data_IF_098380959292
#
_entry.id   IF_098380959292
#
_cell.length_a   1.000
_cell.length_b   1.000
_cell.length_c   1.000
_cell.angle_alpha   90.00
_cell.angle_beta   90.00
_cell.angle_gamma   90.00
#
_symmetry.space_group_name_H-M   'P 1'
#
loop_
_entity.id
_entity.type
_entity.pdbx_description
1 polymer ?
#
# COMPACT_ATOMS: atom_id res chain seq x y z
N UNK A 1 29.16 14.40 28.67
CA UNK A 1 28.91 12.81 28.55
C UNK A 1 27.63 12.94 27.84
N UNK A 2 26.96 12.98 26.46
CA UNK A 2 26.02 13.18 25.96
C UNK A 2 25.43 12.03 26.02
N UNK A 3 24.54 11.33 27.61
CA UNK A 3 24.23 9.96 27.24
C UNK A 3 23.03 9.53 26.01
N UNK A 4 23.13 8.83 25.24
CA UNK A 4 22.38 8.46 23.87
C UNK A 4 21.12 8.03 24.52
N UNK A 5 20.36 8.75 23.87
CA UNK A 5 18.86 8.39 23.90
C UNK A 5 18.32 6.94 23.92
N UNK A 6 17.69 6.13 25.06
CA UNK A 6 17.18 4.71 24.43
C UNK A 6 16.51 4.76 23.18
N UNK A 7 16.73 3.68 22.14
CA UNK A 7 15.69 3.70 21.64
C UNK A 7 14.79 2.55 20.99
N UNK A 8 13.69 2.57 22.20
CA UNK A 8 13.07 1.71 22.68
C UNK A 8 12.11 1.10 21.08
N UNK A 9 12.01 0.19 21.26
CA UNK A 9 11.32 -0.46 19.78
C UNK A 9 10.25 -2.08 20.59
N UNK A 10 9.24 -2.08 20.27
CA UNK A 10 8.09 -2.97 20.54
C UNK A 10 8.10 -3.98 19.37
N UNK A 11 8.10 -5.38 20.04
CA UNK A 11 8.49 -6.87 18.72
C UNK A 11 7.86 -7.50 19.85
N UNK A 12 6.45 -7.65 19.21
CA UNK A 12 5.67 -8.60 19.56
C UNK A 12 4.83 -8.50 21.14
N UNK A 13 4.88 -7.26 21.07
CA UNK A 13 4.43 -6.71 23.01
C UNK A 13 5.79 -6.68 23.63
N UNK A 14 6.62 -7.03 23.31
CA UNK A 14 7.45 -6.59 23.88
C UNK A 14 8.57 -5.51 23.73
N UNK A 15 9.37 -4.60 24.73
CA UNK A 15 10.15 -3.24 24.38
C UNK A 15 11.83 -4.23 24.43
N UNK A 16 12.24 -3.30 23.26
CA UNK A 16 13.77 -3.63 23.15
C UNK A 16 14.40 -1.81 23.13
N UNK A 17 15.73 -1.98 23.74
CA UNK A 17 16.31 -1.08 23.53
C UNK A 17 17.33 -1.20 22.36
N UNK A 18 17.01 -0.87 20.70
CA UNK A 18 17.93 -0.92 19.85
C UNK A 18 19.39 -0.76 19.87
N UNK A 19 19.98 0.07 21.02
CA UNK A 19 21.13 0.24 21.20
C UNK A 19 21.95 -0.93 21.76
N UNK A 20 21.17 -2.12 22.37
CA UNK A 20 21.60 -3.19 22.84
C UNK A 20 21.33 -4.41 21.51
N UNK A 21 21.28 -3.67 20.47
CA UNK A 21 21.26 -4.58 18.88
C UNK A 21 22.76 -5.24 18.91
N UNK A 22 23.37 -6.06 17.96
CA UNK A 22 24.44 -6.43 17.39
C UNK A 22 23.96 -6.00 15.77
N UNK A 23 24.82 -5.67 14.86
CA UNK A 23 24.88 -5.11 13.72
C UNK A 23 24.01 -6.10 12.20
N UNK A 24 23.64 -7.17 12.82
CA UNK A 24 22.56 -8.23 12.45
C UNK A 24 20.99 -7.51 12.26
N UNK A 25 20.77 -7.52 14.23
CA UNK A 25 19.93 -7.54 14.64
C UNK A 25 18.84 -5.53 13.74
N UNK A 26 20.14 -5.29 14.45
CA UNK A 26 20.17 -3.52 13.81
C UNK A 26 19.69 -3.55 12.01
N UNK A 27 20.34 -4.35 11.58
CA UNK A 27 19.83 -4.72 9.76
C UNK A 27 18.78 -5.17 9.40
N UNK A 28 18.34 -6.18 10.37
CA UNK A 28 17.10 -6.67 10.16
C UNK A 28 15.92 -5.63 10.77
N UNK A 29 16.06 -5.35 11.84
CA UNK A 29 14.67 -3.94 11.84
C UNK A 29 14.78 -3.00 11.21
N UNK A 30 15.95 -2.51 10.70
CA UNK A 30 15.99 -1.63 9.28
C UNK A 30 14.98 -2.63 8.65
N UNK A 31 15.48 -3.28 7.80
CA UNK A 31 14.89 -3.87 6.84
C UNK A 31 13.17 -3.91 7.28
N UNK A 32 12.85 -4.60 8.34
CA UNK A 32 11.12 -4.49 8.88
C UNK A 32 10.76 -3.16 8.28
N UNK A 33 11.38 -2.31 8.67
CA UNK A 33 10.78 -0.48 9.18
C UNK A 33 10.95 -0.18 7.40
N UNK A 34 11.85 -0.32 6.54
CA UNK A 34 11.82 -0.12 5.36
C UNK A 34 10.21 -0.87 4.74
N UNK A 35 10.16 -2.23 4.62
CA UNK A 35 9.09 -3.28 4.30
C UNK A 35 7.75 -2.30 4.88
N UNK A 36 7.69 -1.64 5.95
CA UNK A 36 6.35 -1.20 6.63
C UNK A 36 6.11 -0.50 5.56
N UNK A 37 7.23 0.90 5.26
CA UNK A 37 6.78 1.81 4.53
C UNK A 37 6.66 1.78 3.05
N UNK A 38 7.18 0.77 2.51
CA UNK A 38 6.44 -0.07 1.40
C UNK A 38 5.61 -0.35 1.13
N UNK A 39 4.82 -1.68 2.09
CA UNK A 39 3.72 -1.99 1.80
C UNK A 39 2.82 -1.02 2.14
N UNK A 40 3.10 0.38 2.58
CA UNK A 40 1.92 1.32 3.03
C UNK A 40 1.79 2.64 1.72
N UNK A 41 2.82 2.29 0.90
CA UNK A 41 3.17 3.20 -0.58
C UNK A 41 2.87 2.23 -1.31
N UNK A 42 2.54 0.63 -1.26
CA UNK A 42 2.09 -0.42 -2.57
C UNK A 42 0.36 -0.24 -2.50
N UNK A 43 -0.11 -0.51 -0.39
CA UNK A 43 -1.66 -0.18 -0.51
C UNK A 43 -2.14 0.95 -1.29
N UNK A 44 -1.46 2.36 -1.07
CA UNK A 44 -2.06 3.63 -1.22
C UNK A 44 -1.96 3.01 -2.94
N UNK A 45 -0.76 3.46 -3.63
CA UNK A 45 -1.11 2.89 -5.09
C UNK A 45 -2.53 1.90 -5.65
N UNK A 46 -1.79 0.76 -4.88
CA UNK A 46 -3.21 0.03 -4.98
C UNK A 46 -4.86 0.45 -5.26
N UNK A 47 -5.13 1.53 -4.16
CA UNK A 47 -6.40 2.39 -3.78
C UNK A 47 -6.60 2.91 -5.17
N UNK A 48 -5.00 3.66 -5.70
CA UNK A 48 -5.84 4.31 -7.34
C UNK A 48 -5.48 3.91 -8.07
N UNK A 49 -4.68 2.65 -8.20
CA UNK A 49 -5.72 1.64 -9.71
C UNK A 49 -6.59 1.00 -9.40
N UNK A 50 -7.24 0.33 -8.36
CA UNK A 50 -8.54 0.44 -8.29
C UNK A 50 -9.50 1.18 -8.43
N UNK A 51 -9.44 2.68 -7.98
CA UNK A 51 -10.31 3.78 -8.73
C UNK A 51 -10.25 3.87 -10.30
N UNK A 52 -8.87 4.11 -10.74
CA UNK A 52 -9.13 3.91 -11.86
C UNK A 52 -9.99 3.43 -13.11
N UNK A 53 -9.41 1.59 -12.50
CA UNK A 53 -10.22 0.94 -13.01
C UNK A 53 -11.81 1.27 -12.85
N UNK A 54 -12.10 1.49 -11.43
CA UNK A 54 -13.48 1.60 -11.43
C UNK A 54 -13.93 2.03 -12.70
N UNK A 55 -13.65 3.59 -12.94
CA UNK A 55 -13.35 4.64 -13.72
C UNK A 55 -13.65 4.29 -14.98
N UNK A 56 -12.67 3.67 -15.46
CA UNK A 56 -12.92 3.36 -16.93
C UNK A 56 -13.90 1.78 -17.09
N UNK A 57 -14.38 1.50 -16.00
CA UNK A 57 -15.38 0.26 -15.82
C UNK A 57 -17.07 1.00 -16.37
N UNK A 58 -16.83 2.00 -15.92
CA UNK A 58 -17.90 3.03 -15.99
C UNK A 58 -17.85 3.91 -17.09
N UNK A 59 -16.87 4.69 -17.36
CA UNK A 59 -17.00 4.97 -19.09
C UNK A 59 -17.12 3.69 -19.94
N UNK A 60 -16.95 2.55 -20.27
CA UNK A 60 -17.34 1.29 -21.32
C UNK A 60 -18.67 1.02 -21.03
N UNK A 61 -19.23 1.07 -19.63
CA UNK A 61 -20.86 0.71 -19.88
C UNK A 61 -21.48 2.00 -19.93
N UNK A 62 -21.20 3.07 -20.26
CA UNK A 62 -22.18 4.15 -20.83
C UNK A 62 -21.72 4.06 -21.96
N UNK A 63 -20.33 4.01 -23.02
CA UNK A 63 -19.85 3.54 -24.42
C UNK A 63 -20.73 2.61 -24.96
N UNK A 64 -21.35 1.48 -23.99
CA UNK A 64 -21.91 -0.13 -24.48
C UNK A 64 -23.07 0.88 -24.54
N UNK A 65 -24.38 1.46 -23.40
CA UNK A 65 -25.25 2.20 -24.16
C UNK A 65 -25.76 2.95 -24.97
N UNK A 66 -24.72 3.82 -25.57
CA UNK A 66 -24.17 4.77 -26.63
C UNK A 66 -24.60 4.11 -28.08
N UNK A 67 -24.13 2.65 -27.97
CA UNK A 67 -24.74 1.65 -28.90
C UNK A 67 -25.71 1.96 -29.79
N UNK A 68 -26.18 2.81 -31.01
CA UNK A 68 -27.27 2.46 -31.61
C UNK A 68 -28.39 1.64 -31.64
N UNK A 69 -29.24 1.62 -31.16
CA UNK A 69 -29.97 0.16 -31.08
C UNK A 69 -30.15 -0.02 -33.02
N UNK A 70 -29.50 -0.55 -34.06
CA UNK A 70 -29.48 -1.06 -35.09
C UNK A 70 -29.88 -2.52 -34.69
N UNK A 71 -31.39 -3.01 -34.20
CA UNK A 71 -32.04 -4.07 -34.12
C UNK A 71 -33.51 -3.86 -33.40
N UNK A 72 -34.17 -2.86 -34.03
CA UNK A 72 -35.85 -2.80 -34.42
C UNK A 72 -36.02 -2.60 -35.91
N UNK A 73 -35.57 -3.43 -36.52
CA UNK A 73 -36.31 -3.30 -37.80
C UNK A 73 -37.46 -3.66 -37.56
N UNK A 74 -38.41 -2.48 -37.25
CA UNK A 74 -40.23 -2.86 -37.15
C UNK A 74 -40.57 -3.28 -38.62
N UNK A 75 -40.34 -4.64 -39.32
CA UNK A 75 -41.09 -4.54 -40.27
C UNK A 75 -42.84 -4.62 -39.87
#
# INVERSE_FOLDING_TARGET
>A
MATQKPQIVTIDGVEYDANDFNENQLLLLNHCADLDRKIGSTQFQLQQLNVGKDAFLTMLKEALKEQPAEAEVKE
#
